data_IF_790841592927
#
_entry.id   IF_790841592927
#
_cell.length_a   1.000
_cell.length_b   1.000
_cell.length_c   1.000
_cell.angle_alpha   90.00
_cell.angle_beta   90.00
_cell.angle_gamma   90.00
#
_symmetry.space_group_name_H-M   'P 1'
#
loop_
_entity.id
_entity.type
_entity.pdbx_description
1 polymer ?
#
# COMPACT_ATOMS: atom_id res chain seq x y z
N UNK A 1 21.78 61.17 2.81
CA UNK A 1 21.69 59.76 2.99
C UNK A 1 20.96 59.38 2.61
N UNK A 2 20.32 58.73 1.42
CA UNK A 2 19.34 58.02 1.43
C UNK A 2 19.43 56.19 2.00
N UNK A 3 18.58 56.06 2.96
CA UNK A 3 18.32 54.37 3.17
C UNK A 3 17.63 53.77 2.27
N UNK A 4 18.76 53.19 1.79
CA UNK A 4 18.19 51.83 0.41
C UNK A 4 17.62 50.87 1.57
N UNK A 5 16.11 50.42 1.60
CA UNK A 5 15.43 49.59 2.50
C UNK A 5 15.51 48.39 1.60
N UNK A 6 16.33 47.40 1.73
CA UNK A 6 16.35 45.74 0.50
C UNK A 6 14.93 45.23 1.15
N UNK A 7 14.15 45.26 0.52
CA UNK A 7 13.08 43.94 0.76
C UNK A 7 13.11 42.65 0.14
N UNK A 8 13.22 41.92 1.05
CA UNK A 8 14.29 40.60 0.68
C UNK A 8 12.60 39.62 0.61
N UNK A 9 12.21 39.58 -0.45
CA UNK A 9 11.15 38.79 -0.74
C UNK A 9 11.23 37.11 -0.11
N UNK A 10 10.96 36.40 0.26
CA UNK A 10 11.12 35.09 0.76
C UNK A 10 9.67 34.40 0.25
N UNK A 11 10.66 34.15 -0.91
CA UNK A 11 9.02 33.15 -1.27
C UNK A 11 9.64 31.60 -0.71
N UNK A 12 8.67 31.37 0.08
CA UNK A 12 8.35 29.82 0.90
C UNK A 12 7.63 29.02 -0.29
N UNK A 13 8.76 28.36 -0.89
CA UNK A 13 8.52 27.11 -2.16
C UNK A 13 7.55 25.90 -0.84
N UNK A 14 6.68 25.84 -0.97
CA UNK A 14 5.73 25.46 0.05
C UNK A 14 5.91 23.92 -0.44
N UNK A 15 7.20 23.31 -0.23
CA UNK A 15 7.08 21.42 -0.01
C UNK A 15 6.27 20.95 0.87
N UNK A 16 4.85 21.05 0.68
CA UNK A 16 4.25 19.71 1.29
C UNK A 16 5.03 18.39 1.88
N UNK A 17 5.36 18.04 2.84
CA UNK A 17 5.89 16.80 2.91
C UNK A 17 4.64 15.99 3.55
N UNK A 18 4.12 15.41 2.08
CA UNK A 18 3.25 15.11 2.60
C UNK A 18 3.38 13.45 3.01
N UNK A 19 2.82 13.22 4.35
CA UNK A 19 2.33 12.20 5.25
C UNK A 19 3.12 10.75 4.85
N UNK A 20 3.64 9.79 4.69
CA UNK A 20 4.05 8.12 4.38
C UNK A 20 3.62 7.60 5.42
N UNK A 21 2.75 6.96 5.00
CA UNK A 21 1.46 5.91 5.43
C UNK A 21 1.84 4.28 5.37
N UNK A 22 2.04 3.98 6.43
CA UNK A 22 2.11 2.33 6.30
C UNK A 22 1.05 1.23 6.89
N UNK A 23 0.69 0.18 6.23
CA UNK A 23 -0.39 -0.72 7.27
C UNK A 23 0.38 -2.01 6.99
N UNK A 24 0.04 -2.86 7.67
CA UNK A 24 0.84 -4.69 7.88
C UNK A 24 -0.23 -5.33 7.36
N UNK A 25 -0.76 -6.20 6.33
CA UNK A 25 -1.48 -7.11 6.50
C UNK A 25 -0.72 -8.73 6.40
N UNK A 26 -1.06 -9.53 7.58
CA UNK A 26 -0.84 -10.90 7.07
C UNK A 26 -1.86 -11.92 7.35
N UNK A 27 -1.28 -13.41 7.80
CA UNK A 27 -1.92 -14.55 7.93
C UNK A 27 -0.63 -15.02 9.09
N UNK A 28 -1.36 -15.28 10.20
CA UNK A 28 -0.84 -15.53 11.37
C UNK A 28 -0.49 -16.95 11.82
N UNK A 29 0.01 -17.68 12.48
CA UNK A 29 0.78 -18.89 12.93
C UNK A 29 -0.80 -19.96 12.70
N UNK A 30 -2.15 -19.69 13.83
CA UNK A 30 -2.94 -20.03 13.59
C UNK A 30 -3.84 -20.11 12.17
N UNK A 31 -3.27 -19.63 11.16
CA UNK A 31 -3.78 -19.39 9.79
C UNK A 31 -5.19 -18.29 9.65
N UNK A 32 -4.93 -17.83 10.49
CA UNK A 32 -5.96 -16.67 10.51
C UNK A 32 -5.66 -15.23 10.21
N UNK A 33 -6.55 -14.67 9.02
CA UNK A 33 -6.29 -13.67 8.25
C UNK A 33 -6.07 -12.56 9.32
N UNK A 34 -5.31 -11.64 8.91
CA UNK A 34 -5.34 -10.28 9.62
C UNK A 34 -5.03 -9.20 8.69
N UNK A 35 -5.95 -9.13 7.61
CA UNK A 35 -6.63 -7.73 6.81
C UNK A 35 -5.95 -6.48 7.34
N UNK A 36 -5.39 -4.76 7.01
CA UNK A 36 -5.29 -4.15 7.32
C UNK A 36 -6.22 -3.11 6.50
N UNK A 37 -6.36 -2.37 7.68
CA UNK A 37 -7.47 -0.45 6.99
C UNK A 37 -6.12 0.09 6.71
N UNK A 38 -7.08 0.85 4.99
CA UNK A 38 -6.95 1.75 5.06
C UNK A 38 -7.94 3.17 4.96
N UNK A 39 -7.47 3.91 5.43
CA UNK A 39 -8.75 4.78 5.18
C UNK A 39 -7.96 6.21 4.97
N UNK A 40 -8.67 6.54 3.79
CA UNK A 40 -8.51 8.02 2.57
C UNK A 40 -9.41 9.08 3.39
N UNK A 41 -8.78 10.20 3.91
CA UNK A 41 -10.14 11.09 4.31
C UNK A 41 -11.13 11.86 2.98
N UNK A 42 -11.64 12.30 3.32
CA UNK A 42 -12.88 12.83 2.37
C UNK A 42 -12.44 14.13 1.96
N UNK A 43 -12.09 14.25 0.21
CA UNK A 43 -11.52 15.26 -0.27
C UNK A 43 -9.69 14.65 -0.99
N UNK A 44 -9.04 13.46 0.12
CA UNK A 44 -7.74 13.52 -0.41
C UNK A 44 -7.78 11.86 -1.42
N UNK A 45 -6.14 11.95 -1.64
CA UNK A 45 -6.15 10.53 -2.24
C UNK A 45 -5.11 10.16 -2.03
N UNK A 46 -5.22 8.85 -1.50
CA UNK A 46 -4.00 7.90 -1.44
C UNK A 46 -3.35 7.68 -2.63
N UNK A 47 -2.62 7.53 -3.12
CA UNK A 47 -1.43 7.52 -3.85
C UNK A 47 0.14 7.13 -3.13
N UNK A 48 1.20 6.81 -4.50
CA UNK A 48 2.62 6.80 -4.56
C UNK A 48 2.81 5.03 -3.69
N UNK A 49 1.93 3.91 -4.06
CA UNK A 49 1.87 3.00 -3.17
C UNK A 49 3.39 2.68 -3.26
N UNK A 50 3.92 1.52 -2.71
CA UNK A 50 5.07 0.84 -2.44
C UNK A 50 5.31 -0.44 -1.75
N UNK A 51 5.10 -1.60 -2.31
CA UNK A 51 5.53 -2.87 -1.50
C UNK A 51 7.06 -2.76 -1.07
N UNK A 52 6.91 -2.77 0.72
CA UNK A 52 8.08 -2.81 1.57
C UNK A 52 8.53 -4.03 1.73
N UNK A 53 7.55 -5.29 1.73
CA UNK A 53 8.09 -6.32 2.27
C UNK A 53 6.46 -7.37 1.44
N UNK A 54 6.71 -7.90 1.03
CA UNK A 54 5.88 -9.45 0.66
C UNK A 54 6.38 -10.70 0.68
N UNK A 55 5.83 -11.61 1.77
CA UNK A 55 5.87 -13.19 2.01
C UNK A 55 4.88 -14.06 1.78
N UNK A 56 4.89 -14.79 1.22
CA UNK A 56 3.85 -15.65 1.06
C UNK A 56 3.67 -16.69 1.97
N UNK A 57 4.36 -16.80 2.96
CA UNK A 57 3.97 -18.18 4.03
C UNK A 57 3.91 -19.96 3.22
N UNK A 58 3.23 -19.98 4.06
CA UNK A 58 2.96 -21.86 3.94
C UNK A 58 1.81 -22.43 4.02
N UNK A 59 1.55 -22.98 3.19
CA UNK A 59 0.50 -23.78 2.82
C UNK A 59 -0.29 -24.02 4.52
N UNK A 60 -1.68 -23.88 4.89
CA UNK A 60 -1.79 -23.73 6.46
C UNK A 60 -2.35 -25.61 6.90
N UNK A 61 -2.22 -26.02 5.74
CA UNK A 61 -2.91 -27.63 5.98
C UNK A 61 -1.24 -28.56 5.84
N UNK A 62 -0.93 -28.45 5.15
CA UNK A 62 0.46 -29.37 4.67
C UNK A 62 1.99 -28.73 5.00
N UNK A 63 1.97 -27.23 5.54
CA UNK A 63 2.96 -26.82 5.44
C UNK A 63 4.13 -26.44 4.27
N UNK A 64 3.08 -27.19 3.13
CA UNK A 64 4.23 -26.72 1.79
C UNK A 64 4.51 -25.11 1.78
N UNK A 65 5.48 -24.75 0.93
CA UNK A 65 5.65 -23.21 0.80
C UNK A 65 5.10 -23.16 -0.26
N UNK A 66 4.36 -21.32 -0.17
CA UNK A 66 3.59 -21.21 -1.48
C UNK A 66 5.13 -20.07 -2.08
N UNK A 67 5.28 -20.30 -3.58
CA UNK A 67 6.30 -19.34 -4.21
C UNK A 67 5.32 -18.79 -4.86
N UNK A 68 4.24 -18.33 -5.35
CA UNK A 68 3.07 -17.32 -5.31
C UNK A 68 3.34 -16.49 -4.41
N UNK A 69 3.42 -15.02 -4.51
CA UNK A 69 3.07 -14.05 -3.60
C UNK A 69 2.23 -12.97 -4.34
N UNK A 70 1.22 -12.45 -3.41
CA UNK A 70 0.04 -11.79 -3.75
C UNK A 70 -0.75 -10.87 -2.58
N UNK A 71 -1.58 -9.79 -3.50
CA UNK A 71 -2.52 -9.33 -2.38
C UNK A 71 -3.31 -8.70 -2.94
N UNK A 72 -4.41 -8.01 -2.25
CA UNK A 72 -5.02 -7.17 -2.98
C UNK A 72 -5.90 -6.50 -1.81
N UNK A 73 -6.29 -4.91 -2.88
CA UNK A 73 -7.03 -4.13 -1.76
C UNK A 73 -8.70 -3.90 -2.37
N UNK A 74 -9.61 -4.18 -1.41
CA UNK A 74 -10.86 -4.03 -1.13
C UNK A 74 -11.64 -2.80 -1.03
N UNK A 75 -12.66 -2.29 -1.83
CA UNK A 75 -13.64 -0.96 -1.27
C UNK A 75 -14.38 -2.05 -0.37
N UNK A 76 -14.77 -0.54 0.52
CA UNK A 76 -15.70 -1.00 1.77
C UNK A 76 -17.26 -2.09 0.87
N UNK A 77 -17.18 -1.84 0.33
CA UNK A 77 -18.73 -2.81 -0.82
C UNK A 77 -17.93 -4.18 -1.08
N UNK A 78 -16.60 -4.37 -1.00
CA UNK A 78 -15.83 -5.84 -0.71
C UNK A 78 -15.59 -6.00 -2.29
N UNK A 79 -15.60 -4.89 -3.42
CA UNK A 79 -15.06 -5.23 -4.60
C UNK A 79 -13.47 -5.02 -4.76
N UNK A 80 -12.78 -5.86 -5.74
CA UNK A 80 -11.22 -5.71 -5.94
C UNK A 80 -10.87 -4.75 -6.83
N UNK A 81 -10.12 -3.99 -5.88
CA UNK A 81 -9.97 -2.53 -6.55
C UNK A 81 -8.73 -2.66 -7.38
N UNK A 82 -8.18 -3.68 -6.34
CA UNK A 82 -6.38 -3.73 -7.19
C UNK A 82 -6.20 -5.24 -6.49
N UNK A 83 -5.16 -6.03 -7.56
CA UNK A 83 -4.73 -7.25 -7.19
C UNK A 83 -3.07 -7.36 -7.59
N UNK A 84 -2.29 -7.65 -6.52
CA UNK A 84 -1.14 -7.84 -7.52
C UNK A 84 -0.90 -9.52 -7.25
N UNK A 85 -0.17 -9.95 -7.94
CA UNK A 85 0.58 -11.20 -8.17
C UNK A 85 2.29 -11.01 -8.60
N UNK A 86 2.89 -11.98 -7.82
CA UNK A 86 4.08 -11.87 -8.42
C UNK A 86 4.23 -13.98 -8.50
N UNK A 87 4.37 -14.65 -9.49
CA UNK A 87 4.43 -15.80 -9.49
C UNK A 87 5.83 -16.18 -8.57
N UNK A 88 5.88 -17.83 -8.86
CA UNK A 88 7.37 -18.39 -8.72
C UNK A 88 8.86 -17.96 -9.33
N UNK A 89 8.45 -17.68 -11.04
CA UNK A 89 9.87 -16.94 -11.69
C UNK A 89 9.89 -15.27 -11.47
N UNK A 90 9.61 -14.77 -10.41
CA UNK A 90 9.21 -13.45 -10.69
C UNK A 90 8.50 -12.61 -11.47
N UNK A 91 7.62 -13.04 -12.00
CA UNK A 91 6.59 -12.61 -12.97
C UNK A 91 5.64 -12.02 -12.07
N UNK A 92 5.58 -10.15 -12.68
CA UNK A 92 4.56 -9.77 -11.81
C UNK A 92 3.37 -9.55 -12.83
N UNK A 93 2.02 -9.61 -12.40
CA UNK A 93 0.90 -8.69 -12.80
C UNK A 93 -0.19 -8.36 -11.65
N UNK A 94 -0.50 -7.42 -12.42
CA UNK A 94 -1.03 -6.23 -11.71
C UNK A 94 -2.78 -6.22 -12.37
N UNK A 95 -3.71 -5.87 -11.14
CA UNK A 95 -4.97 -5.52 -12.23
C UNK A 95 -5.20 -3.89 -13.11
N UNK A 96 -4.67 -3.95 -14.34
CA UNK A 96 -4.91 -2.64 -15.01
C UNK A 96 -3.33 -1.98 -14.77
N UNK A 97 -3.20 -0.97 -14.15
CA UNK A 97 -2.18 -0.07 -14.24
C UNK A 97 -1.48 -0.67 -13.02
N UNK A 98 0.15 -0.28 -13.63
CA UNK A 98 1.21 -0.80 -12.00
C UNK A 98 0.75 0.06 -10.57
N UNK A 99 1.13 -0.61 -9.52
CA UNK A 99 0.75 -0.28 -8.26
C UNK A 99 1.19 1.43 -7.66
N UNK A 100 2.51 1.94 -8.25
CA UNK A 100 3.17 3.02 -8.43
C UNK A 100 1.97 4.16 -8.87
N UNK A 101 1.43 3.77 -9.74
CA UNK A 101 0.44 4.66 -10.31
C UNK A 101 -0.66 4.62 -9.88
N UNK A 102 -1.20 3.48 -8.77
CA UNK A 102 -2.53 3.64 -8.44
C UNK A 102 -3.00 4.53 -7.99
N UNK A 103 -4.26 5.17 -7.55
CA UNK A 103 -4.52 6.01 -6.80
C UNK A 103 -6.00 5.59 -6.17
N UNK A 104 -6.47 5.67 -5.12
CA UNK A 104 -7.70 5.56 -4.33
C UNK A 104 -8.14 6.84 -3.63
N UNK A 105 -9.25 7.24 -3.76
CA UNK A 105 -10.11 8.29 -3.92
C UNK A 105 -10.97 8.51 -2.52
N UNK A 106 -11.48 9.00 -1.67
CA UNK A 106 -11.63 9.24 -0.43
C UNK A 106 -12.73 7.61 -0.09
N UNK A 107 -12.42 7.25 1.27
CA UNK A 107 -13.21 5.89 1.11
C UNK A 107 -12.10 5.11 2.49
N UNK A 108 -13.36 3.74 2.73
CA UNK A 108 -12.38 3.02 3.15
C UNK A 108 -12.07 1.76 2.30
N UNK A 109 -11.29 0.88 2.76
CA UNK A 109 -10.25 0.08 1.88
C UNK A 109 -9.50 -0.77 2.83
N UNK A 110 -10.02 -2.14 2.51
CA UNK A 110 -9.17 -3.57 3.10
C UNK A 110 -8.06 -3.95 2.43
N UNK A 111 -6.94 -4.37 2.75
CA UNK A 111 -5.91 -4.66 2.45
C UNK A 111 -5.45 -6.28 3.14
N UNK A 112 -5.49 -7.46 1.55
CA UNK A 112 -5.41 -8.52 2.50
C UNK A 112 -4.37 -9.59 1.56
N UNK A 113 -3.45 -9.99 2.10
CA UNK A 113 -2.21 -10.49 1.91
C UNK A 113 -2.89 -12.26 1.82
N UNK A 114 -2.25 -12.50 0.50
CA UNK A 114 -2.73 -14.09 -0.54
C UNK A 114 -1.82 -14.81 0.54
N UNK A 115 -1.98 -16.51 0.49
CA UNK A 115 -0.88 -17.16 0.92
C UNK A 115 -1.23 -18.12 1.89
N UNK A 116 -0.30 -18.22 3.00
CA UNK A 116 -1.05 -19.22 4.38
C UNK A 116 -0.26 -19.04 5.48
N UNK A 117 0.06 -19.40 6.28
CA UNK A 117 0.62 -19.32 7.25
C UNK A 117 1.88 -18.44 7.33
N UNK A 118 2.41 -16.61 7.75
CA UNK A 118 3.48 -16.31 7.77
C UNK A 118 3.54 -15.59 6.73
N UNK A 119 2.35 -15.87 5.99
CA UNK A 119 2.26 -14.34 4.80
C UNK A 119 2.43 -13.15 5.35
N UNK A 120 2.77 -12.00 4.61
CA UNK A 120 2.76 -10.96 5.09
C UNK A 120 3.27 -9.57 4.38
N UNK A 121 2.30 -8.45 4.16
CA UNK A 121 2.35 -7.53 3.48
C UNK A 121 2.75 -6.37 4.48
N UNK A 122 4.11 -5.54 3.95
CA UNK A 122 3.85 -4.51 4.34
C UNK A 122 3.86 -3.42 3.35
N UNK A 123 2.89 -2.30 3.37
CA UNK A 123 2.46 -1.75 1.98
C UNK A 123 2.98 -0.22 2.67
N UNK A 124 3.05 0.94 1.81
CA UNK A 124 3.15 2.21 2.16
C UNK A 124 2.80 3.03 0.98
N UNK A 125 1.87 4.00 1.26
CA UNK A 125 1.35 5.11 0.77
C UNK A 125 1.43 6.37 1.02
N UNK A 126 1.23 7.50 0.41
CA UNK A 126 1.11 8.65 0.95
C UNK A 126 -0.65 9.37 0.42
N UNK A 127 -1.06 10.28 1.61
CA UNK A 127 -2.25 11.14 1.59
C UNK A 127 -2.02 12.65 1.30
#
# INVERSE_FOLDING_TARGET
MKKVVLVILIVFLGFTVQAQHKINASINSSCVSQPANLVVPSGKTASAFAINTLVAGNNCYSGAAFTNKGFVIKAANGNIVYRYNRDGNGKVQESGAKLSSLKLGAGNYTVWVDGGIGAQLVLSYRI
#
